data_IF_530194366647
#
_entry.id   IF_530194366647
#
_cell.length_a   1.000
_cell.length_b   1.000
_cell.length_c   1.000
_cell.angle_alpha   90.00
_cell.angle_beta   90.00
_cell.angle_gamma   90.00
#
_symmetry.space_group_name_H-M   'P 1'
#
loop_
_entity.id
_entity.type
_entity.pdbx_description
1 polymer ?
#
# COMPACT_ATOMS: atom_id res chain seq x y z
N UNK A 1 -32.37 2.47 -10.14
CA UNK A 1 -31.77 1.10 -10.36
C UNK A 1 -33.19 -0.01 -9.70
N UNK A 2 -33.50 -0.75 -10.04
CA UNK A 2 -34.09 -2.31 -9.90
C UNK A 2 -32.70 -2.99 -8.73
N UNK A 3 -33.54 -3.59 -7.90
CA UNK A 3 -33.03 -5.01 -7.29
C UNK A 3 -34.27 -5.63 -7.28
N UNK A 4 -33.84 -6.95 -7.50
CA UNK A 4 -35.24 -7.76 -7.18
C UNK A 4 -34.69 -8.77 -6.78
N UNK A 5 -34.59 -9.76 -5.52
CA UNK A 5 -33.97 -10.70 -4.57
C UNK A 5 -34.88 -12.04 -4.43
N UNK A 6 -34.29 -12.82 -4.88
CA UNK A 6 -35.12 -14.19 -4.59
C UNK A 6 -34.46 -15.06 -4.04
N UNK A 7 -35.29 -15.40 -3.03
CA UNK A 7 -34.96 -16.41 -1.95
C UNK A 7 -35.86 -17.65 -1.37
N UNK A 8 -35.79 -18.40 -0.66
CA UNK A 8 -36.75 -19.08 0.20
C UNK A 8 -36.82 -18.55 1.60
N UNK A 9 -36.25 -17.14 2.12
CA UNK A 9 -36.20 -16.78 3.19
C UNK A 9 -36.21 -15.08 3.15
N UNK A 10 -37.61 -14.71 2.36
CA UNK A 10 -37.37 -12.87 1.85
C UNK A 10 -37.02 -12.23 2.44
N UNK A 11 -37.53 -12.77 4.05
CA UNK A 11 -37.22 -11.65 5.32
C UNK A 11 -35.95 -11.28 5.84
N UNK A 12 -35.33 -12.08 5.06
CA UNK A 12 -33.57 -11.96 5.38
C UNK A 12 -33.52 -10.46 4.73
N UNK A 13 -34.19 -9.89 3.82
CA UNK A 13 -33.48 -8.34 3.26
C UNK A 13 -34.31 -7.67 3.84
N UNK A 14 -35.29 -7.61 5.34
CA UNK A 14 -35.66 -6.53 5.89
C UNK A 14 -35.39 -5.35 6.47
N UNK A 15 -33.87 -5.88 6.52
CA UNK A 15 -33.22 -5.13 6.88
C UNK A 15 -32.12 -3.90 5.92
N UNK A 16 -32.56 -4.19 4.68
CA UNK A 16 -32.39 -3.19 3.78
C UNK A 16 -33.12 -2.28 3.29
N UNK A 17 -34.27 -2.09 4.10
CA UNK A 17 -35.28 -0.92 4.20
C UNK A 17 -34.98 -0.01 5.49
N UNK A 18 -33.75 -0.32 6.08
CA UNK A 18 -33.01 1.22 7.03
C UNK A 18 -31.81 1.77 6.22
N UNK A 19 -31.85 2.76 7.02
CA UNK A 19 -30.63 3.69 6.79
C UNK A 19 -30.98 4.64 5.55
N UNK A 20 -29.67 4.77 4.50
CA UNK A 20 -29.76 5.25 3.36
C UNK A 20 -30.12 4.96 2.09
N UNK A 21 -30.11 3.04 2.17
CA UNK A 21 -31.14 2.14 1.25
C UNK A 21 -32.45 2.41 1.54
N UNK A 22 -32.83 2.35 2.38
CA UNK A 22 -34.63 2.17 3.15
C UNK A 22 -34.97 3.73 2.48
N UNK A 23 -33.99 4.58 2.40
CA UNK A 23 -34.77 6.48 2.59
C UNK A 23 -34.85 6.65 0.86
N UNK A 24 -33.51 5.90 0.10
CA UNK A 24 -33.51 5.65 -1.31
C UNK A 24 -34.14 4.93 -2.40
N UNK A 25 -35.31 3.62 -1.41
CA UNK A 25 -35.66 3.04 -1.75
C UNK A 25 -37.78 4.43 -2.04
N UNK A 26 -37.50 4.56 -0.61
CA UNK A 26 -38.79 5.22 -0.70
C UNK A 26 -38.78 6.57 -1.69
N UNK A 27 -37.71 7.27 -1.94
CA UNK A 27 -37.60 8.37 -3.04
C UNK A 27 -38.04 7.92 -4.49
N UNK A 28 -37.73 6.46 -4.59
CA UNK A 28 -37.95 6.13 -5.92
C UNK A 28 -36.18 6.30 -6.31
N UNK A 29 -35.01 6.33 -6.07
CA UNK A 29 -33.82 6.23 -6.49
C UNK A 29 -33.21 4.93 -7.36
N UNK A 30 -33.57 4.19 -5.97
CA UNK A 30 -33.16 2.62 -6.02
C UNK A 30 -34.83 1.71 -5.59
N UNK A 31 -34.94 0.77 -5.94
CA UNK A 31 -35.96 -0.23 -5.51
C UNK A 31 -35.64 -1.87 -5.42
N UNK A 32 -36.15 -2.07 -3.84
CA UNK A 32 -34.84 -3.19 -3.47
C UNK A 32 -36.43 -4.05 -3.21
N UNK A 33 -36.68 -5.47 -4.21
CA UNK A 33 -38.26 -6.22 -4.26
C UNK A 33 -37.80 -7.64 -3.61
N UNK A 34 -38.07 -8.33 -2.78
CA UNK A 34 -37.87 -9.71 -2.30
C UNK A 34 -38.91 -10.38 -2.52
N UNK A 35 -38.37 -11.51 -2.89
CA UNK A 35 -39.32 -12.73 -3.86
C UNK A 35 -39.28 -13.78 -2.65
N UNK A 36 -40.34 -14.91 -2.62
CA UNK A 36 -40.56 -15.70 -1.75
C UNK A 36 -40.18 -16.91 -3.37
N UNK A 37 -38.72 -17.23 -3.58
CA UNK A 37 -39.02 -18.75 -4.34
C UNK A 37 -40.20 -19.95 -4.43
N UNK A 38 -40.79 -19.71 -3.57
CA UNK A 38 -41.93 -20.86 -3.33
C UNK A 38 -42.78 -20.59 -3.77
N UNK A 39 -43.41 -18.95 -4.20
CA UNK A 39 -44.57 -18.76 -5.53
C UNK A 39 -44.88 -19.58 -6.43
N UNK A 40 -43.40 -20.19 -7.14
CA UNK A 40 -43.10 -20.32 -8.09
C UNK A 40 -43.21 -22.17 -7.91
N UNK A 41 -43.44 -22.66 -6.74
CA UNK A 41 -43.23 -24.29 -6.59
C UNK A 41 -44.60 -24.50 -6.84
N UNK A 42 -44.60 -25.58 -7.59
CA UNK A 42 -46.16 -26.71 -8.00
C UNK A 42 -46.05 -27.86 -6.77
N UNK A 43 -47.36 -27.90 -6.36
CA UNK A 43 -47.47 -28.92 -5.73
C UNK A 43 -47.80 -28.40 -4.05
N UNK A 44 -48.36 -29.25 -3.23
CA UNK A 44 -48.75 -28.73 -1.72
C UNK A 44 -47.90 -28.92 -1.15
N UNK A 45 -46.70 -29.00 -1.14
CA UNK A 45 -45.74 -28.97 -0.18
C UNK A 45 -44.98 -27.64 -0.99
N UNK A 46 -44.80 -27.10 -1.81
CA UNK A 46 -44.13 -26.55 -2.73
C UNK A 46 -42.75 -26.40 -2.64
N UNK A 47 -41.86 -27.29 -3.04
CA UNK A 47 -40.72 -28.06 -2.79
C UNK A 47 -40.18 -27.21 -3.88
N UNK A 48 -38.71 -27.05 -3.57
CA UNK A 48 -37.60 -26.41 -4.46
C UNK A 48 -36.20 -26.83 -4.92
N UNK A 49 -36.49 -28.19 -3.74
CA UNK A 49 -35.08 -28.73 -4.21
C UNK A 49 -35.17 -29.93 -4.25
N UNK A 50 -34.09 -31.09 -4.77
CA UNK A 50 -34.21 -31.87 -4.91
C UNK A 50 -32.97 -33.17 -4.78
N UNK A 51 -32.87 -34.48 -4.37
CA UNK A 51 -31.60 -35.08 -4.21
C UNK A 51 -30.74 -34.99 -5.64
N UNK A 52 -28.74 -34.53 -5.45
CA UNK A 52 -28.11 -34.62 -6.65
C UNK A 52 -27.85 -35.62 -8.08
N UNK A 53 -27.79 -35.63 -8.55
CA UNK A 53 -27.29 -36.08 -9.69
C UNK A 53 -25.62 -36.56 -9.09
N UNK A 54 -25.78 -37.96 -9.49
CA UNK A 54 -24.10 -38.21 -9.47
C UNK A 54 -24.25 -38.81 -7.89
N UNK A 55 -25.12 -38.50 -6.53
CA UNK A 55 -25.18 -39.22 -5.39
C UNK A 55 -24.55 -37.80 -4.61
N UNK A 56 -24.28 -38.06 -3.29
CA UNK A 56 -23.62 -37.18 -2.58
C UNK A 56 -24.72 -36.80 -1.17
N UNK A 57 -24.23 -36.04 0.05
CA UNK A 57 -24.80 -35.36 0.90
C UNK A 57 -25.42 -34.16 0.37
N UNK A 58 -26.56 -33.92 0.67
CA UNK A 58 -27.13 -32.27 0.52
C UNK A 58 -28.41 -32.49 -1.04
N UNK A 59 -28.98 -31.26 -0.64
CA UNK A 59 -29.76 -31.32 -1.81
C UNK A 59 -29.60 -30.01 -2.87
N UNK A 60 -30.14 -30.19 -4.20
CA UNK A 60 -29.71 -29.28 -5.28
C UNK A 60 -30.94 -28.48 -5.66
N UNK A 61 -30.97 -26.68 -5.66
CA UNK A 61 -32.22 -26.38 -5.63
C UNK A 61 -32.76 -26.25 -7.17
N UNK A 62 -34.00 -27.11 -7.86
CA UNK A 62 -34.78 -27.21 -8.49
C UNK A 62 -34.48 -26.29 -10.07
N UNK A 63 -34.38 -26.60 -11.44
CA UNK A 63 -34.11 -25.40 -12.12
C UNK A 63 -35.43 -25.03 -12.93
N UNK A 64 -36.56 -26.23 -12.52
CA UNK A 64 -37.79 -25.56 -13.39
C UNK A 64 -38.68 -24.71 -12.31
N UNK A 65 -38.26 -24.42 -10.65
CA UNK A 65 -38.62 -23.63 -10.22
C UNK A 65 -38.42 -22.16 -10.17
N UNK A 66 -36.50 -22.18 -10.26
CA UNK A 66 -35.96 -21.10 -10.34
C UNK A 66 -36.24 -20.30 -12.10
N UNK A 67 -36.53 -21.57 -13.05
CA UNK A 67 -36.76 -20.60 -13.99
C UNK A 67 -38.30 -19.96 -14.85
N UNK A 68 -38.65 -20.67 -13.87
CA UNK A 68 -40.57 -20.05 -13.94
C UNK A 68 -40.17 -18.80 -12.75
N UNK A 69 -39.66 -18.68 -12.02
CA UNK A 69 -39.18 -17.80 -11.02
C UNK A 69 -39.02 -16.29 -12.35
N UNK A 70 -37.59 -16.46 -12.75
CA UNK A 70 -36.63 -15.74 -13.10
C UNK A 70 -37.26 -15.26 -15.30
N UNK A 71 -38.32 -16.09 -15.60
CA UNK A 71 -38.82 -15.86 -16.61
C UNK A 71 -39.52 -14.61 -15.89
N UNK A 72 -40.20 -14.74 -15.49
CA UNK A 72 -42.06 -13.51 -14.87
C UNK A 72 -40.87 -12.56 -14.95
N UNK A 73 -39.32 -12.74 -13.59
CA UNK A 73 -38.95 -10.86 -12.72
C UNK A 73 -37.71 -10.28 -14.16
N UNK A 74 -37.60 -11.22 -15.13
CA UNK A 74 -36.38 -10.81 -15.58
C UNK A 74 -36.91 -10.45 -17.12
N UNK A 75 -38.10 -10.68 -17.30
CA UNK A 75 -39.45 -10.65 -18.76
C UNK A 75 -39.76 -8.71 -18.16
N UNK A 76 -39.27 -8.27 -17.51
CA UNK A 76 -40.17 -6.98 -17.38
C UNK A 76 -39.01 -5.72 -17.37
N UNK A 77 -37.69 -6.40 -17.67
CA UNK A 77 -36.81 -5.33 -18.25
C UNK A 77 -36.09 -5.78 -19.46
N UNK A 78 -35.04 -4.82 -19.77
CA UNK A 78 -35.15 -4.43 -21.38
C UNK A 78 -33.27 -5.37 -21.24
N UNK A 79 -32.33 -4.97 -20.60
CA UNK A 79 -31.42 -5.51 -20.24
C UNK A 79 -31.49 -5.66 -18.60
N UNK A 80 -31.42 -6.83 -17.89
CA UNK A 80 -31.13 -7.06 -16.62
C UNK A 80 -30.08 -7.72 -16.46
N UNK A 81 -29.46 -7.76 -15.41
CA UNK A 81 -28.83 -8.73 -14.76
C UNK A 81 -28.90 -9.90 -14.07
N UNK A 82 -28.21 -11.11 -13.88
CA UNK A 82 -28.83 -12.17 -13.08
C UNK A 82 -27.40 -12.31 -12.39
N UNK A 83 -27.45 -12.11 -11.30
CA UNK A 83 -25.76 -12.65 -9.99
C UNK A 83 -26.49 -13.30 -9.20
N UNK A 84 -25.52 -14.37 -9.02
CA UNK A 84 -25.91 -15.24 -8.35
C UNK A 84 -24.61 -15.85 -7.44
N UNK A 85 -24.99 -15.78 -6.09
CA UNK A 85 -23.90 -15.80 -5.55
C UNK A 85 -23.35 -17.40 -5.40
N UNK A 86 -22.25 -17.59 -5.13
CA UNK A 86 -21.76 -19.09 -5.26
C UNK A 86 -20.18 -18.83 -4.65
N UNK A 87 -19.45 -19.52 -3.63
CA UNK A 87 -18.39 -19.79 -3.59
C UNK A 87 -17.33 -20.18 -4.51
N UNK A 88 -17.55 -20.21 -5.67
CA UNK A 88 -16.45 -20.90 -6.83
C UNK A 88 -16.74 -19.54 -8.00
N UNK A 89 -17.60 -18.15 -7.40
CA UNK A 89 -17.93 -17.26 -8.18
C UNK A 89 -16.75 -16.07 -8.40
N UNK A 90 -16.89 -15.50 -9.78
CA UNK A 90 -15.87 -14.39 -9.59
C UNK A 90 -15.47 -13.22 -8.34
N UNK A 91 -14.75 -12.99 -8.09
CA UNK A 91 -14.51 -11.85 -6.00
C UNK A 91 -15.23 -10.87 -7.11
N UNK A 92 -15.99 -10.70 -5.71
CA UNK A 92 -16.81 -9.29 -6.09
C UNK A 92 -15.98 -7.97 -5.46
N UNK A 93 -15.29 -7.19 -6.32
CA UNK A 93 -14.68 -6.28 -6.11
C UNK A 93 -15.02 -5.08 -6.38
N UNK A 94 -14.10 -3.91 -6.06
CA UNK A 94 -15.08 -2.57 -6.20
C UNK A 94 -15.06 -2.45 -7.34
N UNK A 95 -14.68 -2.67 -8.72
CA UNK A 95 -14.40 -2.66 -9.87
C UNK A 95 -15.48 -3.04 -10.43
N UNK A 96 -15.87 -4.17 -10.23
CA UNK A 96 -16.93 -4.78 -10.84
C UNK A 96 -18.37 -4.38 -9.83
N UNK A 97 -18.26 -4.11 -8.77
CA UNK A 97 -19.27 -3.62 -8.14
C UNK A 97 -19.66 -1.93 -9.02
N UNK A 98 -18.73 -1.40 -9.61
CA UNK A 98 -19.01 -0.19 -10.73
C UNK A 98 -19.32 -0.50 -11.77
N UNK A 99 -18.90 -1.82 -12.14
CA UNK A 99 -19.35 -2.08 -13.45
C UNK A 99 -21.19 -2.66 -13.40
N UNK A 100 -21.55 -2.93 -12.52
CA UNK A 100 -23.03 -3.61 -12.10
C UNK A 100 -23.65 -1.96 -11.74
N UNK A 101 -23.06 -0.90 -11.36
CA UNK A 101 -23.76 0.26 -10.78
C UNK A 101 -24.75 0.73 -12.48
N UNK A 102 -24.15 0.19 -13.51
CA UNK A 102 -24.33 1.18 -14.65
C UNK A 102 -25.55 0.42 -15.28
N UNK A 103 -26.41 -0.93 -14.76
CA UNK A 103 -27.10 -1.78 -14.59
C UNK A 103 -28.83 -1.21 -14.15
N UNK A 104 -29.35 -0.76 -15.00
CA UNK A 104 -30.93 -0.30 -14.82
C UNK A 104 -31.38 -1.80 -13.25
N UNK A 105 -31.30 -2.48 -13.64
CA UNK A 105 -32.23 -3.83 -13.15
C UNK A 105 -31.00 -5.15 -12.76
N UNK A 106 -30.75 -5.45 -11.82
CA UNK A 106 -30.06 -6.73 -10.94
C UNK A 106 -31.15 -7.76 -10.44
N UNK A 107 -31.22 -8.48 -11.11
CA UNK A 107 -32.04 -10.01 -10.00
C UNK A 107 -31.09 -10.62 -9.52
N UNK A 108 -31.04 -11.26 -8.14
CA UNK A 108 -30.07 -12.06 -6.86
C UNK A 108 -30.74 -13.18 -7.44
N UNK A 109 -30.38 -13.96 -7.41
CA UNK A 109 -30.45 -15.58 -7.19
C UNK A 109 -30.02 -16.17 -5.71
N UNK A 110 -30.55 -16.35 -5.01
CA UNK A 110 -29.55 -16.57 -3.66
C UNK A 110 -29.96 -18.32 -3.41
N UNK A 111 -28.84 -19.04 -3.74
CA UNK A 111 -28.90 -20.57 -3.59
C UNK A 111 -29.26 -20.66 -2.00
N UNK A 112 -29.73 -21.94 -1.66
CA UNK A 112 -29.51 -22.73 -0.32
C UNK A 112 -28.90 -23.71 -0.92
N UNK A 113 -28.93 -24.45 0.23
CA UNK A 113 -28.09 -26.18 0.18
C UNK A 113 -26.89 -26.06 -0.37
N UNK A 114 -27.07 -27.02 -1.64
CA UNK A 114 -25.38 -27.00 -2.25
C UNK A 114 -25.46 -26.36 -3.68
N UNK A 115 -26.53 -25.47 -3.28
CA UNK A 115 -26.33 -24.98 -4.82
C UNK A 115 -27.79 -24.41 -5.85
N UNK A 116 -27.73 -23.91 -6.59
CA UNK A 116 -29.11 -23.82 -7.39
C UNK A 116 -28.39 -24.85 -8.57
N UNK A 117 -29.14 -25.80 -9.36
CA UNK A 117 -28.80 -26.54 -10.34
C UNK A 117 -27.98 -25.56 -11.58
N UNK A 118 -26.79 -25.50 -12.13
CA UNK A 118 -26.12 -25.00 -13.39
C UNK A 118 -26.59 -24.53 -14.23
N UNK A 119 -27.58 -25.61 -14.37
CA UNK A 119 -28.48 -25.94 -15.49
C UNK A 119 -29.17 -23.98 -16.43
N UNK A 120 -29.19 -23.59 -14.53
CA UNK A 120 -30.21 -21.99 -14.77
C UNK A 120 -29.13 -21.23 -14.69
N UNK A 121 -27.89 -20.97 -14.36
CA UNK A 121 -27.64 -20.20 -15.28
C UNK A 121 -26.58 -20.45 -16.15
N UNK A 122 -26.60 -21.47 -16.91
CA UNK A 122 -26.49 -21.64 -18.15
C UNK A 122 -27.47 -21.53 -19.32
N UNK A 123 -28.82 -21.44 -19.09
CA UNK A 123 -30.14 -21.55 -19.81
C UNK A 123 -29.80 -19.81 -20.13
N UNK A 124 -29.75 -18.77 -18.89
CA UNK A 124 -29.77 -17.57 -19.54
C UNK A 124 -28.60 -17.13 -19.94
N UNK A 125 -27.75 -17.37 -19.75
CA UNK A 125 -26.32 -17.45 -20.62
C UNK A 125 -26.45 -17.70 -21.78
N UNK A 126 -26.85 -18.79 -22.40
CA UNK A 126 -27.27 -19.03 -24.03
C UNK A 126 -28.08 -18.21 -24.35
N UNK A 127 -28.61 -17.66 -23.81
CA UNK A 127 -30.07 -16.41 -24.12
C UNK A 127 -29.38 -15.34 -24.50
N UNK A 128 -27.87 -14.88 -23.77
CA UNK A 128 -27.40 -13.77 -24.07
C UNK A 128 -28.24 -12.85 -22.90
N UNK A 129 -28.38 -13.10 -21.90
CA UNK A 129 -28.78 -12.34 -20.47
C UNK A 129 -27.03 -11.99 -19.27
N UNK A 130 -26.44 -10.83 -19.41
CA UNK A 130 -26.04 -10.97 -18.43
C UNK A 130 -26.09 -12.17 -17.30
N UNK A 131 -25.06 -12.97 -17.48
CA UNK A 131 -24.86 -13.61 -16.14
C UNK A 131 -23.89 -13.72 -15.17
N UNK A 132 -24.23 -13.23 -13.54
CA UNK A 132 -22.76 -12.72 -13.01
C UNK A 132 -22.83 -14.27 -11.84
N UNK A 133 -22.63 -15.25 -11.77
CA UNK A 133 -21.99 -15.52 -10.60
C UNK A 133 -20.03 -15.12 -9.83
N UNK A 134 -20.46 -14.76 -8.59
CA UNK A 134 -19.54 -14.00 -7.87
C UNK A 134 -19.48 -14.63 -6.32
N UNK A 135 -18.39 -14.59 -6.13
CA UNK A 135 -18.05 -14.66 -4.33
C UNK A 135 -17.75 -13.45 -3.97
N UNK A 136 -18.19 -13.44 -2.30
CA UNK A 136 -17.92 -12.33 -1.66
C UNK A 136 -16.91 -12.53 -0.48
N UNK A 137 -15.89 -13.90 -0.98
CA UNK A 137 -14.66 -13.86 -0.10
C UNK A 137 -14.11 -15.39 -0.25
N UNK A 138 -13.42 -15.79 0.11
CA UNK A 138 -12.69 -17.43 0.35
C UNK A 138 -13.60 -17.84 1.59
N UNK A 139 -14.74 -18.50 1.89
CA UNK A 139 -15.40 -19.06 2.70
C UNK A 139 -16.71 -19.16 2.30
N UNK A 140 -17.30 -20.23 3.07
CA UNK A 140 -18.43 -21.12 2.60
C UNK A 140 -19.88 -20.24 4.06
N UNK A 141 -20.80 -20.06 2.60
CA UNK A 141 -22.24 -19.31 3.96
C UNK A 141 -23.72 -20.72 4.17
N UNK A 142 -24.14 -20.00 4.66
CA UNK A 142 -25.19 -21.17 4.43
C UNK A 142 -26.26 -21.20 3.49
N UNK A 143 -26.00 -19.97 2.95
CA UNK A 143 -27.18 -19.90 1.61
C UNK A 143 -26.70 -18.30 1.02
N UNK A 144 -27.03 -17.76 0.06
CA UNK A 144 -26.88 -16.75 -1.05
C UNK A 144 -27.08 -15.35 -0.14
N UNK A 145 -28.18 -15.31 0.69
CA UNK A 145 -28.97 -14.21 0.85
C UNK A 145 -27.45 -12.65 1.87
N UNK A 146 -26.91 -12.99 2.77
CA UNK A 146 -25.74 -12.05 2.89
C UNK A 146 -25.26 -11.64 1.74
N UNK A 147 -24.64 -12.48 0.74
CA UNK A 147 -23.81 -11.71 -0.67
C UNK A 147 -24.84 -11.17 -1.60
N UNK A 148 -25.86 -11.45 -1.49
CA UNK A 148 -26.80 -10.58 -2.03
C UNK A 148 -27.10 -8.97 -0.77
N UNK A 149 -26.72 -8.90 0.08
CA UNK A 149 -27.05 -8.04 0.58
C UNK A 149 -25.98 -7.34 0.82
N UNK A 150 -24.90 -7.66 0.61
CA UNK A 150 -23.04 -7.14 0.19
C UNK A 150 -23.83 -6.15 -1.34
N UNK A 151 -23.84 -7.26 -1.96
CA UNK A 151 -23.76 -6.78 -3.52
C UNK A 151 -25.14 -5.62 -3.54
N UNK A 152 -26.11 -5.72 -2.89
CA UNK A 152 -26.94 -4.39 -3.06
C UNK A 152 -26.75 -3.39 -2.12
N UNK A 153 -25.81 -3.64 -1.32
CA UNK A 153 -25.70 -2.35 -0.61
C UNK A 153 -23.61 -1.60 -0.74
N UNK A 154 -23.34 -2.65 -1.53
CA UNK A 154 -22.36 -1.93 -2.43
C UNK A 154 -22.22 -1.00 -4.01
N UNK A 155 -23.04 -1.89 -4.48
CA UNK A 155 -24.19 -1.25 -5.78
C UNK A 155 -24.33 0.15 -5.45
N UNK A 156 -25.47 0.55 -4.61
CA UNK A 156 -26.26 1.14 -4.19
C UNK A 156 -25.87 2.59 -4.26
N UNK A 157 -24.65 2.45 -3.31
CA UNK A 157 -23.93 3.42 -2.49
C UNK A 157 -22.84 4.26 -3.81
N UNK A 158 -23.08 3.31 -5.16
CA UNK A 158 -22.40 4.39 -6.67
C UNK A 158 -23.66 5.16 -7.58
N UNK A 159 -24.70 4.81 -6.93
CA UNK A 159 -26.11 5.45 -8.09
C UNK A 159 -26.27 6.38 -7.89
N UNK A 160 -26.05 7.48 -8.61
CA UNK A 160 -25.53 9.11 -8.60
C UNK A 160 -27.05 9.32 -7.86
N UNK A 161 -26.87 10.49 -6.85
CA UNK A 161 -28.01 11.09 -5.93
C UNK A 161 -28.23 10.17 -4.65
N UNK A 162 -27.27 8.93 -4.35
CA UNK A 162 -27.49 7.95 -3.22
C UNK A 162 -26.58 8.16 -2.00
N UNK A 163 -25.31 9.02 -2.01
CA UNK A 163 -24.36 9.54 -0.83
C UNK A 163 -24.91 10.68 -1.15
N UNK A 164 -25.36 11.63 -0.07
CA UNK A 164 -25.13 12.73 0.37
C UNK A 164 -23.85 13.97 -0.20
N UNK A 165 -22.54 13.25 0.09
CA UNK A 165 -21.40 13.87 -0.62
C UNK A 165 -20.84 12.92 -1.35
N UNK A 166 -20.65 13.36 -3.14
CA UNK A 166 -19.72 12.65 -3.78
C UNK A 166 -18.61 12.34 -3.62
N UNK A 167 -17.88 13.67 -3.01
CA UNK A 167 -16.15 13.50 -2.62
C UNK A 167 -15.57 12.13 -1.71
N UNK A 168 -16.75 12.04 -1.04
CA UNK A 168 -16.58 10.77 0.04
C UNK A 168 -16.20 9.81 -0.37
N UNK A 169 -16.74 9.35 -2.00
CA UNK A 169 -16.04 8.16 -2.58
C UNK A 169 -15.11 8.11 -3.16
N UNK A 170 -14.52 8.92 -3.61
CA UNK A 170 -13.01 9.39 -3.59
C UNK A 170 -12.19 9.06 -2.69
N UNK A 171 -12.69 9.51 -1.80
CA UNK A 171 -11.41 9.02 -0.87
C UNK A 171 -11.49 7.48 0.16
N UNK A 172 -12.01 6.48 -0.38
CA UNK A 172 -12.36 5.46 -0.10
C UNK A 172 -11.49 4.04 -0.19
N UNK A 173 -11.48 3.22 0.61
CA UNK A 173 -10.54 2.02 0.32
C UNK A 173 -10.87 1.62 -1.31
N UNK A 174 -10.60 1.17 -1.92
CA UNK A 174 -9.93 0.59 -3.27
C UNK A 174 -10.94 1.71 -4.09
N UNK A 175 -10.93 2.78 -4.54
CA UNK A 175 -11.48 3.27 -5.26
C UNK A 175 -10.45 3.37 -5.99
N UNK A 176 -10.42 4.37 -7.28
CA UNK A 176 -9.40 4.49 -8.52
C UNK A 176 -7.83 4.40 -8.19
N UNK A 177 -7.39 5.07 -7.02
CA UNK A 177 -6.25 5.07 -6.48
C UNK A 177 -5.28 3.77 -6.13
N UNK A 178 -6.71 3.27 -5.72
CA UNK A 178 -5.85 1.71 -5.41
C UNK A 178 -5.49 0.84 -3.92
N UNK A 179 -5.74 2.38 -3.34
CA UNK A 179 -5.22 2.35 -2.11
C UNK A 179 -6.20 1.90 -0.70
N UNK A 180 -6.15 1.61 0.43
CA UNK A 180 -6.85 1.81 1.24
C UNK A 180 -6.92 2.76 1.94
N UNK A 181 -7.76 3.65 2.58
CA UNK A 181 -8.02 4.77 3.17
C UNK A 181 -7.07 4.46 4.17
N UNK A 182 -7.16 6.28 4.63
CA UNK A 182 -5.87 7.01 5.98
C UNK A 182 -7.26 6.21 7.14
N UNK A 183 -6.74 6.64 8.55
CA UNK A 183 -7.43 6.22 9.91
C UNK A 183 -8.04 7.51 9.89
N UNK A 184 -9.04 7.71 10.65
CA UNK A 184 -10.24 8.38 10.70
C UNK A 184 -9.83 8.86 12.15
N UNK A 185 -10.10 10.34 12.68
CA UNK A 185 -10.12 10.59 14.19
C UNK A 185 -11.47 11.48 14.41
N UNK A 186 -11.66 11.47 15.28
CA UNK A 186 -13.04 12.45 16.00
C UNK A 186 -12.80 13.12 18.02
N UNK A 187 -13.33 13.53 17.75
CA UNK A 187 -13.38 13.97 19.38
C UNK A 187 -13.70 12.83 20.51
N UNK A 188 -13.15 13.24 21.87
CA UNK A 188 -12.13 14.01 22.12
C UNK A 188 -10.65 13.96 21.25
N UNK A 189 -9.82 14.99 21.47
CA UNK A 189 -8.70 15.19 21.03
C UNK A 189 -7.63 14.25 21.72
N UNK A 190 -7.47 13.97 22.85
CA UNK A 190 -7.11 12.62 23.55
C UNK A 190 -7.94 11.65 24.29
N UNK A 191 -7.63 10.42 24.11
CA UNK A 191 -8.35 9.29 24.28
C UNK A 191 -7.78 8.18 24.62
N UNK A 192 -7.84 8.26 26.57
CA UNK A 192 -7.30 6.99 26.83
C UNK A 192 -5.29 7.19 26.79
N UNK A 193 -5.08 8.65 26.78
CA UNK A 193 -3.09 8.78 26.42
C UNK A 193 -2.62 8.41 25.04
N UNK A 194 -3.73 8.13 23.91
CA UNK A 194 -3.63 8.26 22.25
C UNK A 194 -4.34 9.40 21.91
N UNK A 195 -3.12 10.62 21.66
CA UNK A 195 -3.98 11.88 20.44
C UNK A 195 -4.07 12.08 19.37
N UNK A 196 -5.17 12.80 18.84
CA UNK A 196 -5.09 12.86 17.37
C UNK A 196 -3.82 13.58 17.10
N UNK A 197 -3.60 13.03 15.70
CA UNK A 197 -1.97 13.47 15.07
C UNK A 197 -2.02 15.07 14.91
N UNK A 198 -1.02 16.06 15.28
CA UNK A 198 -0.78 16.97 15.48
C UNK A 198 -1.30 18.20 14.28
N UNK A 199 -0.61 17.37 12.74
CA UNK A 199 -1.29 18.24 11.68
C UNK A 199 -2.23 17.62 10.92
N UNK A 200 -3.45 16.92 11.64
CA UNK A 200 -5.05 17.15 11.60
C UNK A 200 -5.39 17.99 12.11
N UNK A 201 -4.73 19.01 13.65
CA UNK A 201 -5.24 20.00 14.51
C UNK A 201 -4.72 21.17 13.46
N UNK A 202 -3.60 21.18 12.74
CA UNK A 202 -2.78 21.93 12.10
C UNK A 202 -3.80 23.77 11.34
N UNK A 203 -4.61 23.03 10.68
CA UNK A 203 -5.44 24.28 10.13
C UNK A 203 -4.85 23.76 8.36
N UNK A 204 -3.11 23.24 7.98
CA UNK A 204 -2.09 23.30 6.91
C UNK A 204 -3.13 21.73 6.34
N UNK A 205 -4.22 22.72 5.70
CA UNK A 205 -4.70 21.56 4.26
C UNK A 205 -3.58 20.88 3.33
N UNK A 206 -2.52 21.26 3.18
CA UNK A 206 -1.44 20.52 1.88
C UNK A 206 -0.81 19.72 3.28
N UNK A 207 -0.36 19.86 4.23
CA UNK A 207 0.26 18.83 5.50
C UNK A 207 -0.90 17.79 5.52
N UNK A 208 -1.94 18.06 5.45
CA UNK A 208 -3.12 17.53 5.95
C UNK A 208 -3.56 16.13 4.67
N UNK A 209 -3.57 16.91 4.09
CA UNK A 209 -3.59 15.70 2.71
C UNK A 209 -2.25 14.85 2.75
N UNK A 210 -0.90 15.47 2.40
CA UNK A 210 -0.15 14.47 2.25
C UNK A 210 -0.11 13.42 3.57
N UNK A 211 0.09 13.74 4.89
CA UNK A 211 -0.05 12.76 5.82
C UNK A 211 -1.14 11.83 5.75
N UNK A 212 -2.45 11.97 4.94
CA UNK A 212 -3.30 10.97 4.53
C UNK A 212 -3.16 10.04 3.61
N UNK A 213 -2.01 10.69 2.87
CA UNK A 213 -1.84 9.96 1.64
C UNK A 213 -0.43 8.91 2.10
N UNK A 214 0.46 9.96 3.24
CA UNK A 214 1.33 8.90 3.40
C UNK A 214 0.24 7.26 4.33
N UNK A 215 -0.54 7.61 5.00
CA UNK A 215 -1.07 6.91 6.06
C UNK A 215 -2.14 5.92 5.16
N UNK A 216 -2.63 6.07 3.90
CA UNK A 216 -2.73 5.17 2.85
C UNK A 216 -2.04 4.22 2.83
N UNK A 217 -0.48 4.89 1.80
CA UNK A 217 0.15 3.80 1.46
C UNK A 217 0.71 3.15 2.21
N UNK A 218 1.09 3.54 4.16
CA UNK A 218 1.65 2.69 4.99
C UNK A 218 0.67 1.61 5.21
N UNK A 219 -0.63 2.46 5.46
CA UNK A 219 -1.73 1.14 5.55
C UNK A 219 -1.96 -0.39 4.56
N UNK A 220 -1.55 0.47 3.38
CA UNK A 220 -1.82 -0.75 2.25
C UNK A 220 -0.83 -1.70 1.98
N UNK A 221 0.39 -0.99 2.47
CA UNK A 221 2.01 -1.77 1.86
C UNK A 221 1.74 -2.87 3.17
N UNK A 222 1.39 -2.29 4.21
CA UNK A 222 1.02 -3.05 5.61
C UNK A 222 0.49 -4.37 5.57
N UNK A 223 -1.10 -3.82 4.85
CA UNK A 223 -2.49 -4.84 5.21
C UNK A 223 -3.14 -5.73 3.73
N UNK A 224 -2.41 -4.98 2.60
CA UNK A 224 -2.90 -5.74 1.50
C UNK A 224 -1.59 -5.22 0.20
N UNK A 225 -0.37 -5.76 0.30
CA UNK A 225 0.52 -5.80 -0.44
C UNK A 225 0.05 -5.97 -2.26
N UNK A 226 -0.62 -6.79 -1.83
CA UNK A 226 -0.84 -7.47 -3.22
C UNK A 226 -0.99 -5.62 -4.42
N UNK A 227 -2.49 -4.97 -3.22
CA UNK A 227 -2.64 -3.72 -3.77
C UNK A 227 -0.92 -2.96 -4.02
N UNK A 228 -0.03 -2.91 -3.12
CA UNK A 228 1.00 -2.32 -3.92
C UNK A 228 1.58 -2.51 -4.83
N UNK A 229 1.54 -4.15 -5.08
CA UNK A 229 2.10 -4.76 -6.19
C UNK A 229 1.82 -4.63 -7.40
N UNK A 230 0.71 -3.93 -7.29
CA UNK A 230 -0.42 -3.73 -8.65
C UNK A 230 -0.47 -1.95 -8.81
N UNK A 231 0.57 -1.43 -8.35
CA UNK A 231 0.36 0.36 -8.49
C UNK A 231 1.32 0.52 -9.68
N UNK A 232 0.95 1.45 -10.22
CA UNK A 232 1.39 2.05 -11.53
C UNK A 232 2.22 3.01 -10.96
N UNK A 233 3.55 2.23 -11.05
CA UNK A 233 4.96 3.44 -10.40
C UNK A 233 5.24 4.77 -10.97
N UNK A 234 4.53 5.33 -11.97
CA UNK A 234 4.20 6.31 -12.78
C UNK A 234 3.30 7.61 -12.22
N UNK A 235 2.70 6.70 -11.16
CA UNK A 235 1.42 7.68 -10.31
C UNK A 235 2.07 8.10 -9.15
N UNK A 236 2.96 7.24 -8.61
CA UNK A 236 4.11 7.85 -7.14
C UNK A 236 4.94 8.79 -7.44
N UNK A 237 4.25 9.94 -6.70
CA UNK A 237 5.28 10.84 -6.46
C UNK A 237 6.67 10.90 -5.65
N UNK A 238 7.84 11.86 -5.18
CA UNK A 238 8.59 11.47 -4.71
C UNK A 238 8.37 11.04 -2.85
N UNK A 239 7.26 11.94 -2.72
CA UNK A 239 7.19 11.88 -1.24
C UNK A 239 6.85 10.52 -0.70
N UNK A 240 5.75 9.98 -2.23
CA UNK A 240 4.67 8.76 -2.02
C UNK A 240 5.99 7.44 -1.96
N UNK A 241 7.02 7.93 -2.58
CA UNK A 241 8.15 6.22 -2.67
C UNK A 241 8.88 6.97 -1.55
N UNK A 242 9.09 7.93 -0.63
CA UNK A 242 10.22 7.56 0.36
C UNK A 242 9.01 7.28 1.64
N UNK A 243 7.35 7.51 1.52
CA UNK A 243 6.73 7.26 2.33
C UNK A 243 6.45 5.21 2.35
N UNK A 244 6.98 5.23 1.08
CA UNK A 244 6.64 3.67 0.71
C UNK A 244 8.53 2.53 1.14
N UNK A 245 9.56 3.34 1.28
CA UNK A 245 10.73 3.08 1.11
C UNK A 245 10.80 3.56 2.70
N UNK A 246 9.84 3.93 3.46
CA UNK A 246 10.39 3.79 5.42
C UNK A 246 9.77 2.49 5.63
N UNK A 247 8.49 1.54 4.60
CA UNK A 247 8.20 0.60 5.56
C UNK A 247 8.35 -0.57 4.99
N UNK A 248 9.57 -0.05 3.70
CA UNK A 248 10.26 -1.46 3.39
C UNK A 248 10.21 -1.99 1.82
N UNK A 249 9.12 -0.80 0.94
CA UNK A 249 8.89 -0.88 -0.37
C UNK A 249 9.03 -0.10 -1.19
N UNK A 250 10.13 -0.61 -2.04
CA UNK A 250 10.99 0.56 -3.37
C UNK A 250 10.13 -0.01 -4.30
N UNK A 251 10.72 0.87 -5.31
CA UNK A 251 10.42 0.26 -6.79
C UNK A 251 11.45 0.72 -7.43
N UNK A 252 12.19 -0.74 -7.72
CA UNK A 252 13.59 -0.04 -8.39
C UNK A 252 13.78 -2.11 -9.14
N UNK A 253 13.73 -1.42 -10.82
CA UNK A 253 12.50 -0.90 -11.58
C UNK A 253 11.40 -1.37 -11.23
N UNK A 254 10.62 -2.65 -10.88
CA UNK A 254 9.29 -3.17 -10.03
C UNK A 254 9.44 -2.94 -8.88
N UNK A 255 7.87 -3.80 -7.94
CA UNK A 255 8.08 -3.64 -6.14
C UNK A 255 8.83 -4.15 -5.64
N UNK A 256 9.69 -4.07 -4.95
CA UNK A 256 10.98 -4.76 -4.11
C UNK A 256 10.58 -4.62 -2.54
N UNK A 257 10.78 -5.40 -2.05
CA UNK A 257 10.37 -5.59 -0.58
C UNK A 257 12.18 -5.39 0.08
N UNK A 258 12.20 -4.67 1.00
CA UNK A 258 13.61 -3.95 1.47
C UNK A 258 13.65 -4.56 2.93
N UNK A 259 14.74 -5.30 3.24
CA UNK A 259 14.49 -5.06 4.96
C UNK A 259 16.02 -3.94 5.42
N UNK A 260 15.89 -3.61 6.38
CA UNK A 260 16.99 -2.52 6.76
C UNK A 260 17.80 -2.98 7.93
N UNK A 261 18.70 -3.82 7.88
CA UNK A 261 19.19 -4.61 8.83
C UNK A 261 20.50 -3.56 9.68
N UNK A 262 21.20 -3.41 10.45
CA UNK A 262 22.18 -3.84 11.03
C UNK A 262 23.51 -4.34 10.44
N UNK A 263 24.50 -3.77 9.74
CA UNK A 263 25.38 -4.27 9.06
C UNK A 263 26.02 -5.15 10.75
N UNK A 264 26.52 -6.54 9.96
CA UNK A 264 27.17 -7.18 10.27
C UNK A 264 28.76 -7.80 9.97
N UNK A 265 30.04 -8.37 10.77
CA UNK A 265 31.39 -8.57 10.64
C UNK A 265 31.11 -9.56 8.62
N UNK A 266 30.16 -10.28 8.78
CA UNK A 266 30.32 -11.44 7.34
C UNK A 266 29.84 -10.20 6.27
N UNK A 267 29.49 -9.04 6.21
CA UNK A 267 29.19 -8.13 5.25
C UNK A 267 30.26 -7.33 4.89
N UNK A 268 31.29 -7.44 5.74
CA UNK A 268 32.20 -6.62 5.11
C UNK A 268 32.80 -6.41 3.40
N UNK A 269 33.13 -7.80 2.85
CA UNK A 269 33.29 -8.20 1.57
C UNK A 269 32.58 -7.40 0.43
N UNK A 270 30.76 -7.77 1.17
CA UNK A 270 30.26 -7.39 0.11
C UNK A 270 29.35 -5.86 -0.20
N UNK A 271 29.98 -5.15 1.31
CA UNK A 271 29.83 -3.58 1.14
C UNK A 271 31.16 -3.29 0.59
N UNK A 272 32.08 -3.98 1.06
CA UNK A 272 33.18 -3.29 -0.09
C UNK A 272 33.12 -3.15 -1.38
N UNK A 273 32.25 -4.37 -2.19
CA UNK A 273 32.26 -4.46 -3.18
C UNK A 273 31.50 -3.72 -4.05
N UNK A 274 30.23 -3.49 -3.36
CA UNK A 274 29.27 -2.49 -3.56
C UNK A 274 29.20 -1.18 -3.06
N UNK A 275 30.26 -0.71 -2.41
CA UNK A 275 30.87 0.61 -2.44
C UNK A 275 32.12 1.05 -3.41
N UNK A 276 32.49 -0.25 -4.08
CA UNK A 276 33.41 0.05 -5.23
C UNK A 276 32.56 0.33 -6.38
N UNK A 277 31.79 -0.29 -6.30
CA UNK A 277 30.68 -0.29 -7.66
C UNK A 277 29.65 1.64 -7.52
N UNK A 278 29.72 1.81 -6.02
CA UNK A 278 28.47 3.67 -6.08
C UNK A 278 29.05 4.62 -5.60
N UNK A 279 30.56 4.13 -5.06
CA UNK A 279 31.08 5.26 -5.11
C UNK A 279 31.72 6.40 -6.35
N UNK A 280 32.28 5.69 -7.19
CA UNK A 280 32.42 6.65 -8.58
C UNK A 280 31.37 7.24 -9.33
N UNK A 281 29.88 7.39 -8.75
CA UNK A 281 28.80 7.95 -9.08
C UNK A 281 28.53 8.95 -8.15
N UNK A 282 29.42 9.06 -7.27
CA UNK A 282 29.40 10.25 -6.48
C UNK A 282 30.72 11.18 -6.12
N UNK A 283 31.36 10.56 -6.69
CA UNK A 283 32.85 11.33 -6.68
C UNK A 283 32.73 12.03 -8.16
N UNK A 284 33.65 13.18 -7.46
CA UNK A 284 33.43 14.88 -8.34
C UNK A 284 34.50 14.70 -9.54
N UNK A 285 33.85 15.17 -10.98
CA UNK A 285 33.88 14.45 -12.04
C UNK A 285 35.79 15.34 -12.50
N UNK A 286 36.13 16.44 -11.62
CA UNK A 286 37.52 16.44 -11.58
C UNK A 286 38.50 16.21 -10.83
N UNK A 287 37.80 14.65 -9.49
CA UNK A 287 39.36 14.18 -9.79
C UNK A 287 39.36 12.74 -10.69
N UNK A 288 41.11 12.25 -10.74
CA UNK A 288 41.33 11.77 -11.22
C UNK A 288 40.75 10.62 -11.13
N UNK A 289 40.55 9.81 -11.74
CA UNK A 289 40.27 7.63 -11.92
C UNK A 289 41.42 7.26 -11.14
N UNK A 290 42.51 7.48 -11.33
CA UNK A 290 43.35 6.60 -9.80
C UNK A 290 43.08 7.02 -9.14
N UNK A 291 43.23 8.37 -8.80
CA UNK A 291 42.64 8.98 -7.46
C UNK A 291 41.39 8.10 -6.53
N UNK A 292 40.62 8.08 -7.63
CA UNK A 292 38.90 7.44 -7.04
C UNK A 292 39.36 5.81 -6.72
N UNK A 293 40.23 5.42 -7.79
CA UNK A 293 40.55 3.71 -7.22
C UNK A 293 41.26 3.71 -6.29
N UNK A 294 42.31 4.47 -6.43
CA UNK A 294 43.46 4.57 -4.81
C UNK A 294 42.38 4.56 -3.74
N UNK A 295 41.70 5.82 -3.68
CA UNK A 295 40.71 5.74 -2.21
C UNK A 295 39.70 4.48 -1.96
N UNK A 296 39.43 4.07 -2.98
CA UNK A 296 38.43 2.59 -2.88
C UNK A 296 39.06 1.19 -2.46
N UNK A 297 40.75 1.37 -3.12
CA UNK A 297 41.56 -0.04 -2.78
C UNK A 297 41.86 0.81 -0.40
N UNK A 298 41.84 1.34 -0.52
CA UNK A 298 42.99 1.99 0.69
C UNK A 298 41.67 2.46 1.79
N UNK A 299 40.09 2.94 1.95
CA UNK A 299 39.13 3.61 2.75
C UNK A 299 37.82 2.41 2.52
N UNK A 300 37.51 1.71 1.52
CA UNK A 300 36.67 0.71 1.13
C UNK A 300 36.74 -0.09 0.45
N UNK A 301 38.08 -0.90 0.92
CA UNK A 301 38.20 -2.59 1.12
C UNK A 301 37.28 -3.36 1.99
N UNK A 302 37.58 -4.51 1.78
CA UNK A 302 37.03 -5.44 2.75
C UNK A 302 37.81 -5.26 4.37
N UNK A 303 38.77 -4.91 4.87
CA UNK A 303 39.26 -4.88 6.18
C UNK A 303 39.08 -3.41 6.56
N UNK A 304 38.46 -2.22 5.87
CA UNK A 304 38.15 -0.87 6.37
C UNK A 304 36.93 -1.36 6.50
N UNK A 305 35.94 -2.09 6.41
CA UNK A 305 34.64 -2.02 6.32
C UNK A 305 34.50 -2.94 7.70
N UNK A 306 35.23 -4.11 8.22
CA UNK A 306 35.62 -5.06 8.84
C UNK A 306 36.10 -4.21 10.34
N UNK A 307 36.92 -3.08 10.27
CA UNK A 307 36.96 -2.50 11.02
C UNK A 307 35.87 -1.58 11.28
N UNK A 308 35.24 -1.28 10.48
CA UNK A 308 33.98 -0.37 10.70
C UNK A 308 33.06 -1.18 11.88
N UNK A 309 32.67 -2.43 10.87
CA UNK A 309 31.79 -3.50 12.02
C UNK A 309 31.80 -3.70 12.88
N UNK A 310 33.26 -3.81 13.38
CA UNK A 310 33.87 -4.15 14.81
C UNK A 310 33.82 -3.08 15.43
N UNK A 311 34.07 -1.65 15.11
CA UNK A 311 33.78 -0.53 16.08
C UNK A 311 32.55 -0.29 16.98
N UNK A 312 32.66 -0.29 18.15
CA UNK A 312 31.49 -0.11 19.10
C UNK A 312 30.98 2.15 18.78
N UNK A 313 31.65 2.39 18.06
CA UNK A 313 31.54 4.03 17.97
C UNK A 313 31.09 4.31 16.43
N UNK A 314 30.72 2.67 15.60
CA UNK A 314 30.28 3.03 14.18
C UNK A 314 29.09 2.54 13.80
N UNK A 315 28.47 2.74 13.16
CA UNK A 315 26.90 2.55 12.84
C UNK A 315 26.90 2.27 11.35
N UNK A 316 26.80 0.77 11.18
CA UNK A 316 26.40 0.53 9.40
C UNK A 316 24.94 -0.27 9.46
N UNK A 317 24.27 0.71 8.86
CA UNK A 317 22.90 0.64 7.92
C UNK A 317 22.75 -0.76 6.76
N UNK A 318 22.00 -1.94 6.10
CA UNK A 318 21.93 -1.95 4.99
C UNK A 318 20.81 -2.32 4.87
N UNK A 319 20.30 -1.69 3.79
CA UNK A 319 19.42 -2.18 2.85
C UNK A 319 19.33 -3.06 2.21
N UNK A 320 18.84 -3.92 2.16
CA UNK A 320 18.58 -5.78 0.81
C UNK A 320 17.64 -6.00 0.70
N UNK A 321 17.71 -6.10 -0.56
CA UNK A 321 15.98 -6.64 -1.00
C UNK A 321 15.50 -7.99 -0.72
N UNK A 322 14.49 -8.41 0.04
CA UNK A 322 13.95 -9.41 -0.25
C UNK A 322 13.78 -10.60 -0.86
N UNK A 323 14.61 -11.95 -1.00
CA UNK A 323 14.01 -12.65 -2.21
C UNK A 323 15.09 -12.71 -3.34
N UNK A 324 15.66 -13.73 -3.75
CA UNK A 324 16.57 -13.97 -4.30
C UNK A 324 17.34 -15.65 -4.92
N UNK A 325 16.90 -15.92 -5.82
CA UNK A 325 17.72 -17.58 -5.86
C UNK A 325 19.17 -17.33 -5.18
N UNK A 326 20.35 -16.35 -5.42
CA UNK A 326 21.12 -16.28 -5.35
C UNK A 326 21.94 -15.05 -4.27
N UNK A 327 20.74 -15.33 -2.37
CA UNK A 327 20.67 -13.96 -1.70
C UNK A 327 20.05 -12.84 -1.54
N UNK A 328 20.01 -11.81 -1.05
CA UNK A 328 19.24 -10.76 -1.11
C UNK A 328 20.29 -9.51 -1.15
N UNK A 329 20.54 -8.97 -1.99
CA UNK A 329 21.85 -8.06 -2.56
C UNK A 329 21.35 -7.11 -1.56
N UNK A 330 23.02 -6.48 -1.40
CA UNK A 330 22.57 -4.57 -1.15
C UNK A 330 22.00 -3.65 -2.52
N UNK A 331 21.04 -3.41 -1.70
CA UNK A 331 20.67 -2.06 -2.31
C UNK A 331 21.25 -0.69 -2.12
N UNK A 332 21.33 -0.71 -0.64
CA UNK A 332 21.84 0.64 -0.52
C UNK A 332 22.82 0.82 1.10
N UNK A 333 23.70 1.53 1.59
CA UNK A 333 24.03 1.62 3.20
C UNK A 333 24.31 2.32 3.68
N UNK A 334 24.24 2.84 4.94
CA UNK A 334 24.84 3.99 5.43
C UNK A 334 25.58 3.63 6.52
N UNK A 335 26.84 4.97 6.84
CA UNK A 335 27.77 4.59 7.59
C UNK A 335 27.70 5.73 8.48
N UNK A 336 27.71 5.80 9.91
CA UNK A 336 27.84 6.67 10.66
C UNK A 336 28.85 6.84 11.76
N UNK A 337 29.28 7.17 12.11
CA UNK A 337 30.31 7.44 13.43
C UNK A 337 29.95 8.48 14.44
N UNK A 338 29.95 7.82 15.89
CA UNK A 338 28.79 8.42 16.88
C UNK A 338 30.68 9.35 17.54
N UNK A 339 30.31 10.00 18.18
CA UNK A 339 30.81 10.94 19.54
C UNK A 339 32.38 10.77 18.93
N UNK A 340 32.60 11.22 17.92
CA UNK A 340 34.27 11.61 18.04
C UNK A 340 34.63 12.27 17.31
N UNK A 341 34.93 13.80 17.76
CA UNK A 341 35.14 14.52 17.81
C UNK A 341 36.58 14.87 16.22
N UNK A 342 37.50 13.71 16.41
CA UNK A 342 38.82 14.08 15.71
C UNK A 342 38.46 13.30 14.35
N UNK A 343 37.05 12.80 14.08
CA UNK A 343 36.67 12.33 13.05
C UNK A 343 35.56 13.48 12.18
N UNK A 344 35.31 14.16 12.81
CA UNK A 344 33.88 15.23 12.30
C UNK A 344 34.81 16.14 11.29
N UNK A 345 33.81 16.38 10.27
CA UNK A 345 34.81 17.63 9.57
C UNK A 345 34.79 19.11 10.35
N UNK A 346 35.85 19.61 10.89
CA UNK A 346 36.25 20.41 11.24
C UNK A 346 35.82 21.73 10.90
N UNK A 347 34.80 22.51 10.79
CA UNK A 347 34.00 23.57 10.06
C UNK A 347 34.20 25.23 10.36
N UNK A 348 34.99 25.78 9.74
CA UNK A 348 34.99 27.13 10.01
C UNK A 348 33.63 27.51 9.83
N UNK A 349 33.35 27.68 11.06
CA UNK A 349 32.24 28.53 11.47
C UNK A 349 30.40 27.97 11.60
N UNK A 350 30.23 28.23 12.66
CA UNK A 350 28.66 28.60 13.05
C UNK A 350 27.65 27.77 13.77
N UNK A 351 28.26 26.36 14.00
CA UNK A 351 27.46 25.54 14.69
C UNK A 351 28.12 25.01 15.65
N UNK A 352 28.32 25.37 16.91
CA UNK A 352 29.15 24.33 17.86
C UNK A 352 28.53 23.03 17.74
N UNK A 353 29.44 22.21 17.41
CA UNK A 353 29.39 20.61 17.42
C UNK A 353 29.36 20.79 18.74
N UNK A 354 28.54 19.95 19.32
CA UNK A 354 28.18 19.72 21.24
C UNK A 354 28.78 18.00 20.78
N UNK A 355 29.20 17.74 22.05
CA UNK A 355 29.69 16.25 22.45
C UNK A 355 28.73 15.10 22.27
N UNK A 356 27.47 15.24 21.34
CA UNK A 356 26.68 14.23 20.91
C UNK A 356 26.33 14.27 19.50
N UNK A 357 27.17 15.26 18.80
CA UNK A 357 27.06 14.92 17.25
C UNK A 357 27.54 13.93 16.50
N UNK A 358 27.02 13.11 15.37
CA UNK A 358 27.02 12.14 15.38
C UNK A 358 27.64 12.43 13.60
N UNK A 359 28.20 11.96 12.98
CA UNK A 359 28.72 12.06 11.37
C UNK A 359 28.56 10.70 10.60
N UNK A 360 27.40 11.42 9.86
CA UNK A 360 27.24 10.29 8.52
C UNK A 360 28.23 10.73 7.73
N UNK A 361 28.76 9.82 7.24
CA UNK A 361 30.39 9.19 6.78
C UNK A 361 29.80 8.90 5.05
N UNK A 362 28.89 7.93 5.29
CA UNK A 362 28.69 7.52 3.95
C UNK A 362 26.98 7.18 3.95
N UNK A 363 26.41 7.38 2.21
CA UNK A 363 25.23 7.28 2.53
C UNK A 363 24.81 7.02 0.88
N UNK A 364 25.24 5.71 0.59
CA UNK A 364 24.76 5.57 -0.78
C UNK A 364 24.10 4.55 -1.15
N UNK A 365 23.20 4.40 -2.39
CA UNK A 365 22.20 3.44 -3.11
C UNK A 365 22.71 2.90 -4.38
N UNK A 366 22.37 1.99 -4.97
CA UNK A 366 22.65 1.31 -6.38
C UNK A 366 22.28 2.30 -7.25
N UNK A 367 22.37 2.06 -8.43
CA UNK A 367 21.66 3.38 -9.48
C UNK A 367 20.30 2.74 -9.65
N UNK A 368 20.01 1.43 -9.52
CA UNK A 368 18.75 0.94 -10.03
C UNK A 368 17.73 1.87 -9.08
N UNK A 369 18.23 1.92 -7.76
CA UNK A 369 17.24 1.84 -6.77
C UNK A 369 17.37 3.90 -6.65
N UNK A 370 17.82 4.58 -7.58
CA UNK A 370 17.79 5.75 -7.78
C UNK A 370 16.35 6.62 -8.05
N UNK A 371 15.98 7.07 -7.48
CA UNK A 371 14.70 7.94 -6.85
C UNK A 371 13.45 7.32 -6.84
N UNK A 372 13.33 5.58 -6.24
CA UNK A 372 12.69 4.72 -5.36
C UNK A 372 12.39 5.27 -3.88
N UNK A 373 12.91 6.13 -3.55
CA UNK A 373 12.97 6.41 -2.33
C UNK A 373 13.58 6.23 -0.92
N UNK A 374 14.75 5.26 -1.34
CA UNK A 374 15.51 3.93 -0.46
C UNK A 374 16.27 4.87 0.07
N UNK A 375 17.14 6.37 -0.44
CA UNK A 375 18.71 6.99 0.14
C UNK A 375 17.69 7.60 1.52
N UNK A 376 16.66 8.15 1.26
CA UNK A 376 15.58 8.72 2.01
C UNK A 376 15.41 8.08 3.32
N UNK A 377 14.66 6.86 3.56
CA UNK A 377 14.56 5.53 4.30
C UNK A 377 15.67 5.29 4.81
N UNK A 378 17.09 5.16 4.44
CA UNK A 378 18.21 4.90 4.86
C UNK A 378 18.88 5.94 5.74
N UNK A 379 18.60 6.99 5.09
CA UNK A 379 19.00 8.63 6.11
C UNK A 379 18.37 8.88 7.55
N UNK A 380 16.65 8.47 7.27
CA UNK A 380 16.23 8.76 8.04
C UNK A 380 15.91 7.57 9.57
N UNK A 381 16.49 6.28 9.08
CA UNK A 381 16.80 5.58 9.60
C UNK A 381 18.29 5.47 10.68
N UNK A 382 19.42 5.97 9.56
CA UNK A 382 20.22 6.28 10.21
C UNK A 382 20.00 7.64 11.57
N UNK A 383 19.51 8.57 10.77
CA UNK A 383 19.35 9.38 11.80
C UNK A 383 18.80 8.79 13.26
N UNK A 384 17.62 8.52 13.08
CA UNK A 384 17.45 7.48 14.17
C UNK A 384 17.99 6.29 14.74
N UNK A 385 18.93 5.67 14.40
CA UNK A 385 19.50 4.76 15.03
C UNK A 385 20.78 5.76 16.10
N UNK A 386 21.21 6.31 15.52
CA UNK A 386 22.44 7.67 16.00
C UNK A 386 21.33 8.43 16.86
N UNK A 387 20.18 8.59 16.78
CA UNK A 387 19.50 9.28 17.80
C UNK A 387 19.38 8.34 19.49
N UNK A 388 19.14 7.03 19.32
CA UNK A 388 18.88 6.10 19.68
C UNK A 388 20.02 5.90 20.40
N UNK A 389 21.56 6.36 20.15
CA UNK A 389 23.01 5.75 20.57
C UNK A 389 23.22 6.96 21.09
N UNK A 390 22.20 8.17 21.26
CA UNK A 390 22.75 9.38 21.88
C UNK A 390 22.87 10.52 21.60
N UNK A 391 22.81 10.72 20.11
CA UNK A 391 23.13 12.02 18.80
C UNK A 391 22.41 12.70 19.19
N UNK A 392 22.82 14.12 19.33
CA UNK A 392 21.70 15.40 19.58
C UNK A 392 21.66 16.02 18.20
N UNK A 393 22.76 15.75 17.64
CA UNK A 393 23.20 16.45 15.86
C UNK A 393 23.35 15.23 14.80
N UNK A 394 23.18 15.67 13.70
CA UNK A 394 24.03 15.09 12.50
C UNK A 394 25.01 15.77 11.85
N UNK A 395 25.70 15.43 11.57
CA UNK A 395 26.72 16.18 10.83
C UNK A 395 27.03 15.38 9.42
N UNK A 396 26.82 16.24 8.14
CA UNK A 396 27.39 15.23 6.99
C UNK A 396 28.24 16.14 6.19
N UNK A 397 29.18 16.11 5.41
CA UNK A 397 29.88 16.73 4.30
C UNK A 397 29.65 16.16 2.56
N UNK A 398 29.21 17.03 2.16
CA UNK A 398 29.73 16.91 0.71
C UNK A 398 29.89 17.82 -0.86
N UNK A 399 30.46 17.21 -1.01
CA UNK A 399 30.85 18.24 -2.81
C UNK A 399 30.16 19.57 -2.75
N UNK A 400 30.69 20.54 -2.56
CA UNK A 400 30.46 21.67 -3.00
C UNK A 400 29.42 22.04 -4.37
N UNK A 401 29.90 21.08 -5.44
CA UNK A 401 29.41 20.58 -6.61
C UNK A 401 28.29 19.84 -7.13
N UNK A 402 28.14 18.58 -6.02
CA UNK A 402 27.25 17.77 -5.86
C UNK A 402 25.68 18.58 -5.37
N UNK A 403 25.28 19.38 -6.58
CA UNK A 403 24.23 20.10 -6.68
C UNK A 403 22.61 19.08 -5.88
N UNK A 404 22.84 17.75 -6.67
CA UNK A 404 22.12 16.43 -6.37
C UNK A 404 21.76 16.35 -4.48
N UNK A 405 23.47 15.98 -4.38
CA UNK A 405 23.63 15.56 -2.40
C UNK A 405 22.80 16.51 -1.99
N UNK A 406 23.32 18.42 -2.28
CA UNK A 406 22.95 18.97 -1.09
C UNK A 406 21.21 19.66 -1.35
N UNK A 407 20.78 19.36 -2.18
CA UNK A 407 19.19 19.22 -2.63
C UNK A 407 18.51 18.00 -1.58
N UNK A 408 19.35 16.96 -1.44
CA UNK A 408 18.73 15.97 -0.97
C UNK A 408 18.52 16.25 0.44
N UNK A 409 19.60 16.81 0.61
CA UNK A 409 19.87 16.57 2.74
C UNK A 409 19.49 17.94 2.84
N UNK A 410 19.12 19.07 2.05
CA UNK A 410 18.03 19.90 2.46
C UNK A 410 16.94 19.76 2.68
N UNK A 411 16.45 18.61 1.66
CA UNK A 411 15.02 18.71 1.74
C UNK A 411 14.54 17.37 3.27
N UNK A 412 15.66 17.25 3.58
CA UNK A 412 15.70 15.99 4.88
C UNK A 412 16.13 16.96 6.12
N UNK A 413 15.85 18.16 5.94
CA UNK A 413 16.13 19.32 6.96
C UNK A 413 17.57 19.24 7.48
N UNK A 414 18.71 18.79 6.69
CA UNK A 414 20.09 19.14 7.04
C UNK A 414 20.50 20.98 6.57
N UNK A 415 20.94 21.60 7.64
CA UNK A 415 21.49 22.90 7.24
C UNK A 415 22.80 23.14 7.08
N UNK A 416 23.31 23.98 6.10
CA UNK A 416 24.42 24.02 5.62
C UNK A 416 25.17 25.43 7.04
N UNK A 417 26.05 24.26 7.36
CA UNK A 417 27.07 24.98 8.45
C UNK A 417 28.59 25.67 8.31
N UNK A 418 29.18 25.31 7.27
CA UNK A 418 30.49 25.84 7.15
C UNK A 418 31.13 24.95 5.95
N UNK A 419 32.10 24.69 5.81
CA UNK A 419 33.24 24.26 4.35
C UNK A 419 34.39 23.81 5.57
N UNK A 420 34.45 22.77 4.83
CA UNK A 420 36.31 21.59 4.96
C UNK A 420 37.34 21.90 3.82
N UNK A 421 38.31 21.79 3.83
CA UNK A 421 38.95 20.72 2.83
C UNK A 421 38.83 19.59 2.90
N UNK A 422 38.66 18.55 1.82
CA UNK A 422 38.52 16.92 2.27
C UNK A 422 39.69 16.87 0.97
N UNK A 423 40.46 16.07 1.48
CA UNK A 423 41.82 15.20 0.67
C UNK A 423 41.20 13.87 0.03
N UNK A 424 41.19 13.70 -1.22
CA UNK A 424 41.38 12.54 -2.13
C UNK A 424 42.86 12.44 -2.62
N UNK A 425 43.50 11.84 -2.39
CA UNK A 425 45.07 11.43 -3.16
C UNK A 425 45.64 13.04 -3.36
N UNK A 426 46.01 13.65 -4.61
CA UNK A 426 46.81 15.17 -4.36
C UNK A 426 45.64 16.09 -4.56
N UNK A 427 44.43 15.90 -4.89
CA UNK A 427 43.44 16.71 -4.72
C UNK A 427 42.91 17.68 -3.11
N UNK A 428 42.36 18.46 -3.22
CA UNK A 428 41.79 19.49 -1.79
C UNK A 428 40.95 19.72 -2.61
N UNK A 429 39.90 18.56 -2.77
CA UNK A 429 38.39 19.51 -2.88
C UNK A 429 37.44 20.11 -1.92
N UNK A 430 37.02 20.98 -2.04
CA UNK A 430 36.05 21.74 -0.93
C UNK A 430 34.30 20.82 -1.00
N UNK A 431 34.34 20.68 0.58
CA UNK A 431 32.56 19.97 0.84
C UNK A 431 32.25 21.02 1.72
N UNK A 432 30.50 21.29 1.68
CA UNK A 432 29.86 22.01 2.44
C UNK A 432 29.60 20.92 3.89
N UNK A 433 29.94 21.68 4.61
CA UNK A 433 29.12 20.39 5.77
C UNK A 433 27.59 21.05 5.81
N UNK A 434 27.27 20.21 6.46
CA UNK A 434 25.77 20.47 6.25
C UNK A 434 25.33 19.73 8.13
N UNK A 435 24.38 20.15 8.67
CA UNK A 435 23.74 20.02 9.87
C UNK A 435 22.51 19.91 10.47
N UNK A 436 22.38 18.93 10.97
CA UNK A 436 20.59 18.46 11.24
C UNK A 436 20.76 18.39 12.69
N UNK A 437 19.42 18.71 13.48
CA UNK A 437 18.80 18.40 15.08
C UNK A 437 18.98 16.55 14.88
N UNK A 438 18.55 15.70 15.46
CA UNK A 438 18.83 14.31 15.46
C UNK A 438 16.89 14.41 16.11
N UNK A 439 16.67 15.05 16.47
CA UNK A 439 15.05 14.94 16.94
C UNK A 439 14.07 16.05 15.86
N UNK A 440 14.43 16.08 15.21
CA UNK A 440 13.71 16.57 14.02
C UNK A 440 13.19 15.73 13.19
#
# INVERSE_FOLDING_TARGET
>A
MRFDLVSIFPQYFDSLSLSLLGRADRSGLVSVRAHDLRDWANGAHRSVDDAPYGGGAGMVMLPGVWCAALDEILGASCAPVLAVPTPSGTPLTQRLVGELARADHIVVACGRYEGIDQRVADHYRERGLGVLEYSIGDYVLNGGEAAAAVLVEAVARLVDGFMGNPDSLAEESHGDGGLLEYPAYTKPRSFRGLDVPDVLLSGDHGAIRRWRRDQSLLRTAERRPDLIDALDPAGLDAQDREALASCGVVFAPGPTRVRYLPGERADAAELAAFAARTFPMAAPPQIPAEDVARFIREELDEASFRDHLASPGTRVLIARAQGGEDGSPILGYTLTVLGHPDQMPEGNGAVPLDGGAAYLSKCYTDAAAHGSGLAGALLEKAVADARAHGATQIVLATHIRNTRAQRFYKRHGFKKSGRRAFRVGSAAPTDDVMVRPADR
#
